data_IF_799760685051
#
_entry.id   IF_799760685051
#
_cell.length_a   1.000
_cell.length_b   1.000
_cell.length_c   1.000
_cell.angle_alpha   90.00
_cell.angle_beta   90.00
_cell.angle_gamma   90.00
#
_symmetry.space_group_name_H-M   'P 1'
#
loop_
_entity.id
_entity.type
_entity.pdbx_description
1 polymer ?
#
# COMPACT_ATOMS: atom_id res chain seq x y z
N UNK A 1 15.73 -5.34 6.24
CA UNK A 1 17.31 -4.30 6.06
C UNK A 1 17.85 -3.75 5.00
N UNK A 2 17.65 -4.43 3.62
CA UNK A 2 18.25 -3.88 2.46
C UNK A 2 16.87 -2.99 1.85
N UNK A 3 15.77 -2.99 2.13
CA UNK A 3 15.07 -1.80 2.17
C UNK A 3 15.53 -0.25 2.12
N UNK A 4 15.83 0.18 3.17
CA UNK A 4 15.96 0.81 3.80
C UNK A 4 17.48 1.71 3.73
N UNK A 5 17.99 0.70 3.58
CA UNK A 5 19.55 0.74 2.82
C UNK A 5 19.31 1.18 1.33
N UNK A 6 18.43 0.71 0.64
CA UNK A 6 18.41 1.93 -0.54
C UNK A 6 17.72 2.30 -0.60
N UNK A 7 16.68 3.14 0.27
CA UNK A 7 16.36 4.47 0.39
C UNK A 7 17.12 4.80 0.82
N UNK A 8 18.03 5.16 1.98
CA UNK A 8 19.02 6.03 2.29
C UNK A 8 20.03 6.18 1.40
N UNK A 9 20.31 5.12 0.25
CA UNK A 9 21.18 5.46 -0.91
C UNK A 9 20.74 6.20 -1.78
N UNK A 10 19.37 6.22 -2.01
CA UNK A 10 18.44 6.86 -3.23
C UNK A 10 18.51 8.16 -2.34
N UNK A 11 18.36 9.02 -1.09
CA UNK A 11 18.70 9.77 -0.43
C UNK A 11 19.46 10.65 -0.48
N UNK A 12 21.01 9.72 -0.56
CA UNK A 12 22.09 10.40 -0.52
C UNK A 12 22.54 10.86 -2.27
N UNK A 13 21.78 10.20 -2.98
CA UNK A 13 22.11 10.09 -4.18
C UNK A 13 21.53 11.15 -4.75
N UNK A 14 19.91 11.63 -4.49
CA UNK A 14 19.38 13.05 -5.09
C UNK A 14 19.57 14.22 -3.70
N UNK A 15 20.19 14.27 -3.18
CA UNK A 15 21.04 15.40 -2.42
C UNK A 15 22.15 15.60 -3.32
N UNK A 16 23.03 14.82 -3.65
CA UNK A 16 24.39 14.73 -4.67
C UNK A 16 24.03 15.39 -6.18
N UNK A 17 22.52 15.13 -6.48
CA UNK A 17 21.92 15.51 -7.67
C UNK A 17 20.76 16.22 -7.74
N UNK A 18 20.41 17.37 -7.67
CA UNK A 18 19.31 18.25 -7.38
C UNK A 18 18.10 18.27 -8.33
N UNK A 19 19.03 17.55 -9.54
CA UNK A 19 18.24 17.67 -10.79
C UNK A 19 17.50 16.37 -10.90
N UNK A 20 17.59 15.61 -10.21
CA UNK A 20 17.00 13.93 -10.03
C UNK A 20 16.40 13.75 -9.35
N UNK A 21 15.08 12.99 -9.61
CA UNK A 21 14.14 12.89 -8.67
C UNK A 21 14.14 11.24 -8.63
N UNK A 22 13.37 10.91 -6.89
CA UNK A 22 13.78 9.32 -7.06
C UNK A 22 12.39 8.88 -6.41
N UNK A 23 11.91 7.91 -6.76
CA UNK A 23 10.37 7.35 -6.05
C UNK A 23 10.71 6.24 -5.58
N UNK A 24 10.81 5.79 -4.33
CA UNK A 24 11.37 4.39 -3.63
C UNK A 24 9.25 4.28 -3.46
N UNK A 25 9.05 2.93 -4.24
CA UNK A 25 7.78 2.28 -4.22
C UNK A 25 7.33 1.06 -3.53
N UNK A 26 6.78 1.33 -2.54
CA UNK A 26 6.90 0.06 -1.26
C UNK A 26 5.66 -0.75 -1.43
N UNK A 27 6.25 -1.74 -2.88
CA UNK A 27 4.89 -2.39 -2.76
C UNK A 27 4.70 -3.48 -1.64
N UNK A 28 3.12 -4.11 -1.62
CA UNK A 28 2.70 -4.61 -0.16
C UNK A 28 2.85 -6.21 -1.20
N UNK A 29 2.80 -7.66 -0.98
CA UNK A 29 2.04 -8.38 -1.73
C UNK A 29 2.02 -8.37 -3.07
N UNK A 30 2.22 -8.35 -3.83
CA UNK A 30 1.63 -8.32 -5.34
C UNK A 30 1.09 -9.21 -5.77
N UNK A 31 -0.30 -9.27 -6.35
CA UNK A 31 -0.94 -9.78 -6.93
C UNK A 31 -1.94 -10.01 -8.23
N UNK A 32 -1.96 -11.12 -9.07
CA UNK A 32 -2.02 -10.94 -10.30
C UNK A 32 -3.79 -11.71 -10.27
N UNK A 33 -4.43 -10.97 -10.97
CA UNK A 33 -5.80 -11.04 -11.64
C UNK A 33 -5.86 -13.10 -11.99
N UNK A 34 -6.77 -13.75 -11.05
CA UNK A 34 -7.21 -14.83 -11.33
C UNK A 34 -5.73 -16.04 -11.03
N UNK A 35 -4.53 -15.29 -10.29
CA UNK A 35 -3.73 -16.29 -9.66
C UNK A 35 -3.77 -16.87 -8.35
N UNK A 36 -4.97 -16.34 -7.84
CA UNK A 36 -5.04 -16.18 -5.83
C UNK A 36 -6.30 -16.47 -5.48
N UNK A 37 -6.14 -17.13 -4.90
CA UNK A 37 -7.55 -17.48 -4.36
C UNK A 37 -7.76 -16.19 -3.25
N UNK A 38 -8.97 -16.30 -2.91
CA UNK A 38 -9.39 -15.00 -2.05
C UNK A 38 -10.28 -16.21 -1.01
N UNK A 39 -10.26 -15.36 0.42
CA UNK A 39 -9.20 -14.41 0.78
C UNK A 39 -7.71 -14.43 0.88
N UNK A 40 -6.75 -14.09 0.50
CA UNK A 40 -5.15 -14.10 0.80
C UNK A 40 -4.68 -14.65 2.06
N UNK A 41 -5.39 -14.58 3.02
CA UNK A 41 -5.35 -14.65 4.67
C UNK A 41 -6.63 -14.97 5.15
N UNK A 42 -6.77 -16.40 4.84
CA UNK A 42 -7.88 -17.22 5.25
C UNK A 42 -7.71 -17.37 6.91
N UNK A 43 -6.22 -17.83 7.42
CA UNK A 43 -6.14 -17.13 8.75
C UNK A 43 -5.64 -16.33 8.83
N UNK A 44 -6.21 -15.24 9.18
CA UNK A 44 -5.69 -13.68 9.83
C UNK A 44 -4.47 -13.86 10.37
N UNK A 45 -3.69 -14.81 11.06
CA UNK A 45 -2.53 -14.74 12.04
C UNK A 45 -1.14 -14.62 10.57
N UNK A 46 -1.89 -15.27 9.86
CA UNK A 46 -0.61 -15.49 8.58
C UNK A 46 -0.11 -14.30 7.86
N UNK A 47 -1.51 -12.98 8.06
CA UNK A 47 -0.97 -11.74 7.50
C UNK A 47 -0.92 -10.88 8.67
N UNK A 48 -1.14 -10.57 10.11
CA UNK A 48 -1.17 -9.99 11.23
C UNK A 48 0.24 -8.70 10.63
N UNK A 49 1.95 -9.68 10.79
CA UNK A 49 2.76 -8.67 10.69
C UNK A 49 2.85 -7.91 9.61
N UNK A 50 2.06 -8.31 8.45
CA UNK A 50 1.79 -7.55 7.20
C UNK A 50 0.71 -6.54 6.81
N UNK A 51 0.04 -6.28 8.02
CA UNK A 51 -1.07 -5.99 8.13
C UNK A 51 -2.20 -6.20 6.81
N UNK A 52 -2.36 -7.37 6.90
CA UNK A 52 -3.01 -8.28 5.65
C UNK A 52 -3.29 -7.31 4.44
N UNK A 53 -1.90 -6.43 4.35
CA UNK A 53 -1.92 -5.77 2.92
C UNK A 53 -1.97 -6.46 1.66
N UNK A 54 -1.49 -5.82 0.64
CA UNK A 54 -1.88 -6.12 -1.15
C UNK A 54 -1.59 -5.48 -1.72
N UNK A 55 -1.32 -6.00 -2.94
CA UNK A 55 -1.70 -4.82 -4.26
C UNK A 55 -1.71 -5.84 -5.52
N UNK A 56 -2.90 -5.01 -5.98
CA UNK A 56 -3.05 -5.74 -7.42
C UNK A 56 -2.21 -5.10 -8.58
N UNK A 57 -1.15 -6.09 -9.51
CA UNK A 57 -0.25 -5.47 -10.51
C UNK A 57 -0.46 -4.54 -11.12
N UNK A 58 -1.99 -4.42 -11.57
CA UNK A 58 -2.29 -3.43 -12.47
C UNK A 58 -2.30 -1.89 -11.52
N UNK A 59 -2.26 -1.48 -10.78
CA UNK A 59 -2.22 -0.47 -9.24
C UNK A 59 -0.90 -0.52 -9.51
N UNK A 60 0.26 -1.46 -9.40
CA UNK A 60 1.64 -1.08 -9.51
C UNK A 60 1.99 -0.75 -10.59
N UNK A 61 1.50 -1.13 -11.71
CA UNK A 61 2.22 -0.73 -12.91
C UNK A 61 1.80 0.80 -13.57
N UNK A 62 0.53 0.98 -12.68
CA UNK A 62 -0.13 2.39 -13.10
C UNK A 62 0.81 3.73 -11.76
N UNK A 63 1.27 3.17 -10.44
CA UNK A 63 1.83 4.01 -9.90
C UNK A 63 3.88 3.50 -10.38
N UNK A 64 3.97 2.76 -11.07
CA UNK A 64 5.67 3.26 -12.08
C UNK A 64 5.28 4.05 -12.61
N UNK A 65 3.78 4.08 -13.86
CA UNK A 65 4.01 5.51 -14.89
C UNK A 65 3.99 6.59 -13.97
N UNK A 66 2.84 6.63 -12.94
CA UNK A 66 2.85 8.44 -12.09
C UNK A 66 3.91 8.17 -11.36
N UNK A 67 4.92 7.48 -11.19
CA UNK A 67 5.80 8.16 -10.25
C UNK A 67 7.52 8.76 -11.16
N UNK A 68 7.14 8.22 -12.73
CA UNK A 68 8.21 8.57 -14.11
C UNK A 68 7.77 10.41 -13.97
N UNK A 69 6.36 10.51 -13.91
CA UNK A 69 5.82 11.81 -14.66
C UNK A 69 5.50 12.87 -13.81
N UNK A 70 5.38 12.14 -12.32
CA UNK A 70 5.32 13.47 -11.05
C UNK A 70 5.93 14.56 -11.16
N UNK A 71 5.97 15.63 -10.77
CA UNK A 71 6.70 16.96 -10.74
C UNK A 71 7.15 16.88 -8.83
N UNK A 72 7.82 16.15 -8.66
CA UNK A 72 8.33 16.12 -7.84
C UNK A 72 9.74 16.19 -7.64
N UNK A 73 10.67 16.93 -6.95
CA UNK A 73 12.19 16.56 -6.41
C UNK A 73 12.50 16.17 -5.51
N UNK A 74 14.05 15.27 -5.32
CA UNK A 74 14.63 14.60 -4.40
C UNK A 74 13.95 13.38 -4.64
N UNK A 75 14.46 12.34 -3.38
CA UNK A 75 14.01 11.35 -2.89
C UNK A 75 12.59 11.51 -2.40
N UNK A 76 11.55 10.42 -2.58
CA UNK A 76 10.80 10.41 -2.06
C UNK A 76 9.87 8.80 -1.72
N UNK A 77 9.50 8.48 -0.30
CA UNK A 77 9.03 6.94 -0.27
C UNK A 77 7.21 7.08 -0.83
N UNK A 78 7.15 6.14 -1.32
CA UNK A 78 5.62 5.71 -1.71
C UNK A 78 4.96 4.19 -0.99
N UNK A 79 3.76 4.13 -0.01
CA UNK A 79 3.35 3.05 -0.35
C UNK A 79 2.64 2.80 -1.26
N UNK A 80 2.42 1.67 -2.00
CA UNK A 80 1.84 1.61 -2.80
C UNK A 80 0.73 -0.06 -2.46
N UNK A 81 -0.52 0.02 -2.24
CA UNK A 81 -1.36 -0.73 -1.80
C UNK A 81 -2.75 -0.90 -1.96
N UNK A 82 -3.59 -1.79 -1.57
CA UNK A 82 -5.31 -1.61 -1.74
C UNK A 82 -5.48 -0.87 -1.32
N UNK A 83 -6.68 -0.36 -1.19
CA UNK A 83 -7.82 0.52 -0.34
C UNK A 83 -7.77 -0.35 1.02
N UNK A 84 -8.25 -1.76 0.80
CA UNK A 84 -8.84 -2.88 1.41
C UNK A 84 -7.81 -4.03 2.28
N UNK A 85 -8.02 -4.79 3.03
CA UNK A 85 -7.64 -5.85 3.55
C UNK A 85 -7.83 -7.42 2.48
N UNK A 86 -6.43 -7.93 2.63
CA UNK A 86 -6.88 -9.22 1.86
C UNK A 86 -7.61 -10.76 2.79
N UNK A 87 -8.36 -10.26 3.61
CA UNK A 87 -9.10 -10.79 4.47
C UNK A 87 -10.51 -10.29 4.47
N UNK A 88 -11.70 -11.76 4.53
CA UNK A 88 -13.37 -11.36 5.54
C UNK A 88 -13.10 -10.78 6.39
N UNK A 89 -12.73 -10.73 7.56
CA UNK A 89 -12.94 -10.36 8.66
C UNK A 89 -12.48 -8.99 8.73
N UNK A 90 -13.48 -8.39 9.46
CA UNK A 90 -13.38 -6.60 9.72
C UNK A 90 -11.99 -6.55 10.02
N UNK A 91 -11.29 -4.95 9.78
CA UNK A 91 -10.14 -4.78 9.71
C UNK A 91 -10.30 -4.26 11.79
N UNK A 92 -11.59 -3.58 12.30
CA UNK A 92 -11.59 -3.50 13.11
C UNK A 92 -11.38 -5.22 14.20
N UNK A 93 -12.52 -5.66 14.08
CA UNK A 93 -11.83 -7.00 14.47
C UNK A 93 -10.46 -7.97 14.37
N UNK A 94 -9.80 -7.57 13.13
CA UNK A 94 -8.36 -7.66 13.24
C UNK A 94 -7.44 -6.66 14.30
N UNK A 95 -7.50 -5.85 14.12
CA UNK A 95 -6.81 -4.94 15.19
C UNK A 95 -6.90 -5.12 16.57
N UNK A 96 -8.27 -5.31 17.20
CA UNK A 96 -8.76 -5.99 18.39
C UNK A 96 -8.09 -7.46 18.51
N UNK A 97 -8.00 -7.90 17.74
CA UNK A 97 -7.42 -9.85 18.20
C UNK A 97 -5.71 -9.35 18.17
N UNK A 98 -5.22 -9.02 17.33
CA UNK A 98 -3.71 -9.31 17.11
C UNK A 98 -2.93 -7.68 17.84
N UNK A 99 -3.53 -6.37 17.95
CA UNK A 99 -2.99 -5.41 18.48
C UNK A 99 -3.64 -4.72 19.11
N UNK A 100 -4.01 -5.29 20.46
CA UNK A 100 -5.23 -4.37 21.23
C UNK A 100 -5.14 -3.30 21.76
N UNK A 101 -4.01 -3.25 21.62
CA UNK A 101 -3.48 -2.33 22.94
C UNK A 101 -2.81 -0.87 21.87
N UNK A 102 -3.19 -0.94 20.35
CA UNK A 102 -2.63 0.29 19.76
C UNK A 102 -4.25 1.13 19.16
N UNK A 103 -4.07 2.48 19.48
CA UNK A 103 -5.34 3.34 19.64
C UNK A 103 -5.20 3.44 17.90
N UNK A 104 -6.83 3.41 17.86
CA UNK A 104 -7.54 4.03 16.80
C UNK A 104 -7.70 5.93 16.71
N UNK A 105 -6.80 6.60 15.74
CA UNK A 105 -6.53 8.03 15.92
C UNK A 105 -8.36 7.94 14.78
N UNK A 106 -8.83 7.49 14.43
CA UNK A 106 -10.04 8.02 13.61
C UNK A 106 -10.77 6.54 12.98
N UNK A 107 -12.33 6.76 13.30
CA UNK A 107 -12.99 5.21 12.71
C UNK A 107 -12.10 4.60 11.14
N UNK A 108 -12.28 4.09 10.90
CA UNK A 108 -11.91 3.00 9.99
C UNK A 108 -13.25 1.95 9.43
N UNK A 109 -13.25 2.22 7.82
CA UNK A 109 -14.19 1.70 6.70
C UNK A 109 -14.13 -0.03 7.34
N UNK A 110 -15.22 -1.00 6.89
CA UNK A 110 -15.33 -2.21 7.74
C UNK A 110 -13.93 -3.10 6.91
N UNK A 111 -13.44 -2.87 6.29
CA UNK A 111 -12.41 -3.28 5.29
C UNK A 111 -11.39 -3.11 5.21
N UNK A 112 -11.20 -1.91 5.64
CA UNK A 112 -10.42 -0.60 4.94
C UNK A 112 -8.65 -0.79 5.24
N UNK A 113 -7.64 -0.87 4.37
CA UNK A 113 -6.74 -1.25 4.38
C UNK A 113 -5.79 -0.44 5.52
N UNK A 114 -4.05 -0.83 6.36
CA UNK A 114 -3.72 -0.01 7.21
C UNK A 114 -2.36 0.59 6.54
N UNK A 115 -2.33 0.63 5.37
CA UNK A 115 -1.35 1.66 4.80
C UNK A 115 -1.85 2.44 4.03
N UNK A 116 -0.78 3.71 4.74
CA UNK A 116 -1.49 5.61 4.29
C UNK A 116 -0.86 5.63 3.21
N UNK A 117 -1.52 5.41 1.91
CA UNK A 117 -1.41 5.62 0.38
C UNK A 117 -1.19 7.30 0.47
N UNK A 118 -1.84 8.49 0.85
CA UNK A 118 -1.94 9.92 0.66
C UNK A 118 -1.29 10.19 0.36
N UNK A 119 -0.10 10.09 0.57
CA UNK A 119 1.01 11.15 -0.46
C UNK A 119 1.27 10.49 -1.81
N UNK A 120 0.76 9.08 -2.24
CA UNK A 120 0.68 8.74 -3.47
C UNK A 120 -0.23 9.36 -4.31
N UNK A 121 -0.80 9.57 -3.68
CA UNK A 121 -2.49 10.40 -3.98
C UNK A 121 -2.08 12.38 -4.12
N UNK A 122 -1.56 12.60 -3.40
CA UNK A 122 -1.44 13.55 -3.19
C UNK A 122 0.38 14.17 -4.29
N UNK A 123 1.28 13.51 -4.03
CA UNK A 123 3.03 13.37 -4.94
C UNK A 123 2.88 13.01 -6.36
N UNK A 124 1.69 12.00 -6.67
CA UNK A 124 1.52 11.29 -7.72
C UNK A 124 0.79 11.39 -8.39
N UNK A 125 -0.45 11.70 -7.91
CA UNK A 125 -1.57 11.41 -8.53
C UNK A 125 -2.53 10.17 -8.49
N UNK A 126 -2.01 9.03 -7.76
CA UNK A 126 -2.12 7.89 -7.50
C UNK A 126 -3.13 7.40 -6.74
N UNK A 127 -3.92 6.43 -6.96
CA UNK A 127 -4.43 5.91 -5.90
C UNK A 127 -5.10 4.61 -6.28
N UNK A 128 -5.18 3.54 -5.70
CA UNK A 128 -5.78 2.00 -5.78
C UNK A 128 -7.20 2.11 -6.23
N UNK A 129 -7.45 1.26 -7.39
CA UNK A 129 -8.18 1.55 -8.43
C UNK A 129 -8.85 -0.10 -8.37
N UNK A 130 -8.38 -1.18 -7.93
CA UNK A 130 -8.53 -2.88 -7.98
C UNK A 130 -8.48 -3.23 -6.93
N UNK A 131 -9.86 -3.64 -6.06
CA UNK A 131 -10.19 -4.53 -5.31
C UNK A 131 -10.55 -5.88 -5.19
N UNK A 132 -10.40 -6.89 -5.05
CA UNK A 132 -11.02 -8.41 -4.53
C UNK A 132 -12.30 -8.41 -4.44
N UNK A 133 -12.67 -7.53 -3.50
CA UNK A 133 -14.09 -7.78 -3.13
C UNK A 133 -14.58 -6.73 -4.51
N UNK A 134 -16.50 -7.18 -4.31
CA UNK A 134 -17.16 -6.85 -5.27
C UNK A 134 -17.18 -5.23 -5.25
N UNK A 135 -18.01 -4.47 -5.98
CA UNK A 135 -17.44 -2.95 -5.84
C UNK A 135 -19.41 -2.84 -5.73
N UNK A 136 -19.74 -2.76 -4.63
CA UNK A 136 -20.88 -2.29 -4.12
C UNK A 136 -21.48 -1.78 -4.45
N UNK A 137 -22.14 -1.52 -5.98
CA UNK A 137 -22.58 -0.36 -6.21
C UNK A 137 -24.02 -0.14 -5.26
N UNK A 138 -24.31 1.34 -4.87
CA UNK A 138 -25.02 1.55 -4.25
C UNK A 138 -26.63 1.59 -5.79
N UNK A 139 -27.42 0.51 -5.63
CA UNK A 139 -28.55 0.29 -6.51
C UNK A 139 -29.40 1.04 -5.00
#
# INVERSE_FOLDING_TARGET
MSKLVGEEIADAAARLEPSVSIASLRLHRVVFPGEHKWPLYPDPAGGAKSLWGYVDIRDVVAACLKALEAPFRGHEVFFICARDTGTDVPTRDLLERFFPNVPLRRSLSPHEGLFDVAKAARVLGWEPRHSWRPVVGEG
#
